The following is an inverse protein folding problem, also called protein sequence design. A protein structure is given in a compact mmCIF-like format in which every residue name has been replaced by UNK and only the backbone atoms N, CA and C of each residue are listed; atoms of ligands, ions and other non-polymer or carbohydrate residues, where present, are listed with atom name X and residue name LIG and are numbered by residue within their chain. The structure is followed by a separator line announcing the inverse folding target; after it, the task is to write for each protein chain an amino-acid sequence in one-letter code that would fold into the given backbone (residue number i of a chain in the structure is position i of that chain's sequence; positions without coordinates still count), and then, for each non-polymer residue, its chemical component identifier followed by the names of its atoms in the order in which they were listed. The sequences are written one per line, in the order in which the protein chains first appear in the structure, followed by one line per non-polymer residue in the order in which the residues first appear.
data_IF_224303906500
#
_entry.id   IF_224303906500
#
_cell.length_a   1.000
_cell.length_b   1.000
_cell.length_c   1.000
_cell.angle_alpha   90.00
_cell.angle_beta   90.00
_cell.angle_gamma   90.00
#
_symmetry.space_group_name_H-M   'P 1'
#
loop_
_entity.id
_entity.type
_entity.pdbx_description
1 polymer ?
#
# COMPACT_ATOMS: atom_id res chain seq x y z
N UNK A 1 -21.89 -32.62 19.10
CA UNK A 1 -20.67 -31.52 19.27
C UNK A 1 -20.64 -30.26 18.24
N UNK A 2 -21.96 -30.41 17.60
CA UNK A 2 -21.72 -29.15 16.41
C UNK A 2 -22.18 -27.93 16.98
N UNK A 3 -22.76 -27.76 18.04
CA UNK A 3 -22.97 -26.41 18.38
C UNK A 3 -22.39 -25.55 19.10
N UNK A 4 -20.71 -25.83 19.20
CA UNK A 4 -19.47 -25.39 19.56
C UNK A 4 -18.70 -24.56 18.72
N UNK A 5 -18.92 -25.06 17.16
CA UNK A 5 -18.20 -24.93 16.33
C UNK A 5 -18.84 -23.15 15.88
N UNK A 6 -20.00 -23.36 15.84
CA UNK A 6 -21.06 -22.25 15.22
C UNK A 6 -20.64 -21.09 16.06
N UNK A 7 -20.89 -21.10 17.35
CA UNK A 7 -20.68 -20.06 18.33
C UNK A 7 -19.19 -19.29 18.30
N UNK A 8 -18.01 -20.27 18.25
CA UNK A 8 -16.76 -19.39 17.83
C UNK A 8 -16.73 -18.74 16.25
N UNK A 9 -17.51 -19.39 15.70
CA UNK A 9 -17.57 -18.58 13.70
C UNK A 9 -17.90 -17.15 14.06
N UNK A 10 -19.38 -17.28 15.20
CA UNK A 10 -20.08 -15.98 15.32
C UNK A 10 -19.19 -15.15 15.92
N UNK A 11 -18.63 -15.26 17.27
CA UNK A 11 -17.92 -14.61 17.27
C UNK A 11 -16.62 -14.10 16.65
N UNK A 12 -15.89 -14.75 16.74
CA UNK A 12 -14.41 -14.30 15.38
C UNK A 12 -15.05 -13.59 14.51
N UNK A 13 -16.47 -13.56 13.47
CA UNK A 13 -17.14 -12.95 12.39
C UNK A 13 -17.54 -11.38 13.52
N UNK A 14 -18.12 -11.67 14.37
CA UNK A 14 -18.47 -9.90 15.55
C UNK A 14 -17.35 -9.29 16.00
N UNK A 15 -16.05 -9.89 16.15
CA UNK A 15 -14.42 -9.67 16.27
C UNK A 15 -14.26 -8.68 15.33
N UNK A 16 -14.05 -9.52 14.22
CA UNK A 16 -13.89 -8.89 12.80
C UNK A 16 -14.39 -7.74 11.75
N UNK A 17 -15.95 -7.36 12.20
CA UNK A 17 -16.68 -6.35 12.22
C UNK A 17 -16.77 -5.34 12.88
N UNK A 18 -15.83 -5.44 14.34
CA UNK A 18 -15.91 -4.46 15.08
C UNK A 18 -14.96 -3.80 14.50
N UNK A 19 -13.29 -4.54 14.40
CA UNK A 19 -12.10 -4.09 13.86
C UNK A 19 -12.20 -3.73 12.69
N UNK A 20 -13.21 -3.91 11.73
CA UNK A 20 -13.25 -3.47 10.44
C UNK A 20 -14.08 -1.88 10.55
N UNK A 21 -14.85 -2.06 11.65
CA UNK A 21 -15.50 -0.65 11.61
C UNK A 21 -14.60 0.42 12.22
N UNK A 22 -13.78 -0.01 13.36
CA UNK A 22 -12.42 1.02 13.98
C UNK A 22 -11.82 1.31 12.58
N UNK A 23 -11.06 0.45 12.00
CA UNK A 23 -10.34 0.57 10.98
C UNK A 23 -11.05 1.78 9.92
N UNK A 24 -12.19 1.62 9.72
CA UNK A 24 -13.05 2.41 8.34
C UNK A 24 -13.14 3.89 9.05
N UNK A 25 -13.49 4.07 10.82
CA UNK A 25 -13.61 5.38 11.24
C UNK A 25 -12.13 6.13 11.32
N UNK A 26 -11.09 5.08 11.75
CA UNK A 26 -9.70 5.99 11.48
C UNK A 26 -9.24 6.31 10.24
N UNK A 27 -9.60 5.76 8.78
CA UNK A 27 -9.36 5.87 7.79
C UNK A 27 -10.16 7.27 7.51
N UNK A 28 -10.98 7.53 8.15
CA UNK A 28 -12.10 9.26 7.71
C UNK A 28 -11.16 10.19 8.60
N UNK A 29 -10.54 9.88 9.90
CA UNK A 29 -10.08 10.71 10.49
C UNK A 29 -8.48 11.18 9.86
N UNK A 30 -7.91 10.40 8.61
CA UNK A 30 -6.73 10.09 8.40
C UNK A 30 -7.06 10.92 7.13
N UNK A 31 -8.30 10.90 6.69
CA UNK A 31 -8.19 11.69 5.08
C UNK A 31 -8.72 13.00 5.84
N UNK A 32 -9.26 13.07 6.92
CA UNK A 32 -9.71 14.51 7.44
C UNK A 32 -8.34 14.90 8.27
N UNK A 33 -7.46 14.61 7.87
CA UNK A 33 -5.83 15.60 8.02
C UNK A 33 -5.53 14.91 9.86
N UNK A 34 -6.77 14.30 10.70
CA UNK A 34 -6.43 13.72 11.90
C UNK A 34 -5.83 12.68 12.39
N UNK A 35 -4.19 12.82 12.01
CA UNK A 35 -3.69 11.75 12.12
C UNK A 35 -3.25 11.27 13.35
N UNK A 36 -3.01 11.81 14.28
CA UNK A 36 -2.94 10.87 16.07
C UNK A 36 -3.69 10.28 16.33
N UNK A 37 -5.42 11.01 16.01
CA UNK A 37 -7.06 10.19 15.92
C UNK A 37 -6.92 8.99 14.78
N UNK A 38 -6.24 8.73 14.00
CA UNK A 38 -6.34 7.96 13.11
C UNK A 38 -5.68 7.03 13.42
N UNK A 39 -4.34 6.97 14.07
CA UNK A 39 -3.29 6.25 14.38
C UNK A 39 -3.81 5.24 15.91
N UNK A 40 -4.34 6.14 16.71
CA UNK A 40 -5.07 5.38 18.18
C UNK A 40 -6.14 4.59 17.55
N UNK A 41 -6.84 4.72 16.77
CA UNK A 41 -7.91 4.00 16.33
C UNK A 41 -7.60 3.10 15.00
N UNK A 42 -6.48 3.18 14.56
CA UNK A 42 -6.00 2.13 13.92
C UNK A 42 -5.33 0.65 14.48
N UNK A 43 -5.02 1.38 15.93
CA UNK A 43 -3.93 0.54 16.97
C UNK A 43 -5.17 0.03 17.70
N UNK A 44 -6.20 0.36 18.38
CA UNK A 44 -7.49 -0.24 18.68
C UNK A 44 -8.25 -1.23 17.59
N UNK A 45 -8.30 -1.04 16.66
CA UNK A 45 -8.75 -1.76 15.62
C UNK A 45 -7.95 -3.37 15.78
N UNK A 46 -6.57 -3.16 15.63
CA UNK A 46 -5.36 -4.48 15.43
C UNK A 46 -5.79 -4.53 16.85
N UNK A 47 -5.87 -4.51 18.05
CA UNK A 47 -5.99 -5.14 19.41
C UNK A 47 -7.44 -5.82 19.19
N UNK A 48 -8.11 -5.60 18.93
CA UNK A 48 -9.47 -6.10 18.43
C UNK A 48 -9.49 -7.43 17.36
N UNK A 49 -8.83 -6.99 16.52
CA UNK A 49 -8.64 -8.17 15.18
C UNK A 49 -7.44 -7.59 14.60
N UNK A 50 -6.53 -8.16 14.59
CA UNK A 50 -5.42 -7.64 13.81
C UNK A 50 -5.43 -8.49 12.34
N UNK A 51 -5.22 -7.01 11.08
CA UNK A 51 -5.86 -7.53 10.04
C UNK A 51 -4.80 -6.68 8.95
N UNK A 52 -3.93 -7.57 8.04
CA UNK A 52 -3.09 -6.44 7.14
C UNK A 52 -3.71 -5.51 6.76
N UNK A 53 -4.82 -4.85 6.67
CA UNK A 53 -5.64 -3.65 6.25
C UNK A 53 -5.23 -2.71 7.08
N UNK A 54 -5.33 -3.19 8.49
CA UNK A 54 -5.42 -1.94 9.63
C UNK A 54 -3.62 -1.44 10.11
N UNK A 55 -2.99 -2.72 9.79
CA UNK A 55 -1.41 -2.48 9.91
C UNK A 55 -1.01 -1.56 8.74
N UNK A 56 -1.49 -1.75 7.48
CA UNK A 56 -0.91 -0.83 6.37
C UNK A 56 -1.74 0.25 6.83
N UNK A 57 -2.59 0.63 7.01
CA UNK A 57 -3.08 2.00 6.77
C UNK A 57 -2.36 2.63 8.50
N UNK A 58 -2.26 2.10 9.80
CA UNK A 58 -1.16 2.36 10.53
C UNK A 58 0.20 2.98 10.24
N UNK A 59 0.91 1.94 9.63
CA UNK A 59 2.34 2.17 8.92
C UNK A 59 1.76 3.71 7.83
N UNK A 60 0.48 3.52 6.98
CA UNK A 60 0.41 5.26 6.01
C UNK A 60 0.50 6.17 6.89
N UNK A 61 -0.68 5.94 7.59
CA UNK A 61 -0.73 7.22 8.70
C UNK A 61 0.79 7.95 9.48
N UNK A 62 1.59 7.25 10.20
CA UNK A 62 3.04 6.86 11.10
C UNK A 62 3.73 7.94 9.17
N UNK A 63 3.61 7.39 8.27
CA UNK A 63 4.38 7.87 7.62
C UNK A 63 4.39 9.33 7.27
N UNK A 64 3.21 9.88 7.06
CA UNK A 64 2.77 11.36 7.29
C UNK A 64 3.48 12.16 8.39
N UNK A 65 3.53 11.39 9.36
CA UNK A 65 4.45 12.20 10.58
C UNK A 65 5.82 12.15 10.46
N UNK A 66 6.44 11.11 9.22
CA UNK A 66 7.99 10.93 9.34
C UNK A 66 8.31 10.03 9.73
N UNK A 67 7.66 8.92 10.50
CA UNK A 67 7.69 8.00 11.07
C UNK A 67 7.95 6.76 10.26
N UNK A 68 8.90 6.70 9.21
CA UNK A 68 8.86 5.65 8.30
C UNK A 68 9.53 4.58 8.68
N UNK A 69 10.29 4.29 9.92
CA UNK A 69 10.55 2.98 10.66
C UNK A 69 9.56 2.40 10.88
N UNK A 70 8.72 3.07 11.50
CA UNK A 70 7.80 2.28 12.46
C UNK A 70 6.82 1.90 11.53
N UNK A 71 6.51 2.97 10.37
CA UNK A 71 5.89 2.57 9.52
C UNK A 71 5.82 1.40 8.33
N UNK A 72 7.36 1.36 8.35
CA UNK A 72 8.02 -0.07 7.40
C UNK A 72 7.54 -1.65 8.20
N UNK A 73 7.49 -0.91 9.45
CA UNK A 73 7.69 -2.38 10.88
C UNK A 73 5.98 -3.39 10.57
N UNK A 74 4.91 -2.20 10.50
CA UNK A 74 3.73 -2.39 10.52
C UNK A 74 3.36 -2.60 8.91
N UNK A 75 3.66 -2.40 8.04
CA UNK A 75 3.58 -2.92 6.75
C UNK A 75 4.57 -4.38 6.57
N UNK A 76 5.41 -4.72 7.07
CA UNK A 76 5.60 -5.91 7.28
C UNK A 76 5.09 -7.03 7.98
N UNK A 77 4.20 -6.56 9.29
CA UNK A 77 3.32 -7.19 10.30
C UNK A 77 2.48 -7.72 9.30
N UNK A 78 1.63 -7.05 8.05
CA UNK A 78 0.65 -6.63 7.53
C UNK A 78 0.90 -7.69 6.25
N UNK A 79 2.35 -7.78 5.95
CA UNK A 79 2.84 -9.04 5.11
C UNK A 79 2.67 -10.06 5.52
N UNK A 80 3.13 -10.06 6.80
CA UNK A 80 2.82 -11.78 7.67
C UNK A 80 1.91 -12.28 7.72
N UNK A 81 0.67 -11.25 8.17
CA UNK A 81 -0.76 -11.91 7.76
C UNK A 81 -1.56 -12.13 7.06
N UNK A 82 -1.21 -11.59 5.60
CA UNK A 82 -1.12 -11.48 4.29
C UNK A 82 -0.56 -11.28 3.11
N UNK A 83 0.17 -12.14 2.78
CA UNK A 83 1.05 -12.34 1.86
C UNK A 83 0.72 -11.95 0.60
N UNK A 84 -0.79 -12.14 0.11
CA UNK A 84 -1.17 -11.51 -1.28
C UNK A 84 -1.39 -9.92 -1.42
N UNK A 85 -1.56 -9.66 -0.25
CA UNK A 85 -1.93 -7.69 0.02
C UNK A 85 -0.75 -7.23 -0.54
N UNK A 86 -1.02 -6.70 -1.44
CA UNK A 86 0.15 -5.74 -2.24
C UNK A 86 0.24 -4.39 -1.61
N UNK A 87 -0.51 -3.83 -1.38
CA UNK A 87 -0.59 -2.82 -0.60
C UNK A 87 0.93 -2.66 0.44
N UNK A 88 0.74 -3.51 1.61
CA UNK A 88 2.63 -3.31 2.15
C UNK A 88 3.52 -2.86 1.37
N UNK A 89 3.88 -3.73 0.80
CA UNK A 89 4.73 -3.76 -0.54
C UNK A 89 5.10 -2.61 -1.00
N UNK A 90 4.04 -2.27 -1.90
CA UNK A 90 4.21 -0.34 -2.35
C UNK A 90 4.35 0.65 -0.90
N UNK A 91 3.79 0.80 -0.69
CA UNK A 91 4.32 1.56 0.50
C UNK A 91 5.74 0.93 1.29
N UNK A 92 6.28 0.33 1.23
CA UNK A 92 7.60 -0.13 2.03
C UNK A 92 8.60 0.56 0.91
N UNK A 93 8.26 0.67 -0.48
CA UNK A 93 8.50 0.84 -1.65
C UNK A 93 8.91 2.20 -1.60
N UNK A 94 7.33 2.76 -1.21
CA UNK A 94 7.55 4.59 -1.62
C UNK A 94 8.19 4.77 0.00
N UNK A 95 8.71 4.32 0.97
CA UNK A 95 8.95 4.71 2.47
C UNK A 95 10.40 4.77 1.86
N UNK A 96 11.24 3.87 1.04
CA UNK A 96 12.07 3.86 0.73
C UNK A 96 12.80 5.05 -0.05
N UNK A 97 11.76 5.24 -1.39
CA UNK A 97 11.85 6.64 -1.92
C UNK A 97 12.21 7.47 -1.19
N UNK A 98 11.77 7.49 -0.69
CA UNK A 98 11.41 8.77 0.48
C UNK A 98 12.95 9.17 1.37
N UNK A 99 13.34 8.12 1.67
CA UNK A 99 14.72 7.65 1.86
C UNK A 99 15.95 8.16 1.02
N UNK A 100 15.81 7.87 -0.26
CA UNK A 100 16.91 8.11 -1.31
C UNK A 100 17.49 6.74 -1.88
N UNK A 101 16.66 5.59 -1.21
CA UNK A 101 17.04 3.98 -1.35
C UNK A 101 16.27 3.88 -2.64
N UNK A 102 16.66 4.24 -3.87
CA UNK A 102 16.04 4.07 -4.90
C UNK A 102 16.12 2.51 -5.13
N UNK A 103 17.49 1.58 -5.17
CA UNK A 103 17.80 0.35 -5.31
C UNK A 103 16.67 -0.68 -4.75
N UNK A 104 16.85 -0.54 -3.57
CA UNK A 104 16.33 -1.09 -2.88
C UNK A 104 14.50 -1.29 -2.94
N UNK A 105 14.05 0.25 -3.11
CA UNK A 105 13.10 0.46 -3.60
C UNK A 105 12.29 -0.52 -4.83
N UNK A 106 13.24 -1.00 -5.40
CA UNK A 106 12.44 -1.10 -6.36
C UNK A 106 12.19 -3.16 -6.82
N UNK A 107 12.95 -3.87 -5.23
CA UNK A 107 12.44 -5.17 -4.96
C UNK A 107 11.23 -4.95 -4.34
N UNK A 108 10.81 -4.02 -3.55
CA UNK A 108 9.49 -4.16 -3.40
C UNK A 108 8.56 -3.81 -3.93
N UNK A 109 8.34 -2.73 -5.41
CA UNK A 109 7.64 -2.44 -5.76
C UNK A 109 7.24 -3.72 -6.85
N UNK A 110 8.31 -4.48 -7.57
CA UNK A 110 8.07 -5.97 -8.04
C UNK A 110 7.45 -6.69 -7.33
N UNK A 111 7.48 -6.88 -6.11
CA UNK A 111 6.61 -7.86 -5.34
C UNK A 111 4.93 -7.39 -5.09
N UNK A 112 5.11 -5.93 -5.38
CA UNK A 112 3.50 -5.23 -5.48
C UNK A 112 2.68 -5.61 -6.50
N UNK A 113 3.94 -5.54 -7.34
CA UNK A 113 3.59 -6.17 -8.81
C UNK A 113 2.61 -7.83 -8.91
N UNK A 114 3.56 -8.46 -8.42
CA UNK A 114 3.19 -9.83 -8.12
C UNK A 114 1.90 -10.18 -7.35
N UNK A 115 1.25 -9.31 -6.41
CA UNK A 115 0.34 -9.64 -5.40
C UNK A 115 -0.68 -9.84 -5.96
N UNK A 116 -1.53 -10.94 -5.64
CA UNK A 116 -3.09 -11.10 -5.91
C UNK A 116 -4.21 -10.05 -6.03
N UNK A 117 -4.29 -9.74 -4.55
CA UNK A 117 -5.07 -8.76 -3.96
C UNK A 117 -4.08 -7.50 -3.74
N UNK A 118 -4.26 -6.42 -4.64
CA UNK A 118 -3.53 -5.25 -4.60
C UNK A 118 -5.00 -4.66 -5.97
N UNK A 119 -5.43 -3.44 -4.88
CA UNK A 119 -5.68 -2.01 -5.97
C UNK A 119 -5.32 -1.05 -4.84
N UNK A 120 -4.78 0.31 -5.80
CA UNK A 120 -4.75 0.49 -7.78
C UNK A 120 -3.83 -0.25 -7.84
N UNK A 121 -3.57 -1.06 -8.80
CA UNK A 121 -2.73 -2.07 -9.16
C UNK A 121 -1.41 -1.06 -10.30
N UNK A 122 -1.33 0.18 -10.64
CA UNK A 122 -0.87 1.00 -11.38
C UNK A 122 -0.06 1.64 -10.75
N UNK A 123 -0.08 1.55 -9.31
CA UNK A 123 0.98 2.13 -8.94
C UNK A 123 2.25 2.19 -8.37
N UNK A 124 2.36 0.28 -8.63
CA UNK A 124 4.34 -0.03 -8.18
C UNK A 124 4.48 0.25 -9.70
N UNK A 125 4.13 0.37 -11.18
CA UNK A 125 4.37 0.32 -12.22
C UNK A 125 4.77 1.81 -12.18
N UNK A 126 3.94 2.95 -11.81
CA UNK A 126 4.27 4.45 -11.95
C UNK A 126 5.57 4.71 -11.02
N UNK A 127 5.62 3.93 -9.81
CA UNK A 127 6.72 4.26 -8.63
C UNK A 127 8.14 3.69 -9.40
N UNK A 128 7.74 2.73 -10.20
CA UNK A 128 9.13 2.14 -10.85
C UNK A 128 9.55 2.57 -12.06
N UNK A 129 8.89 2.69 -12.67
CA UNK A 129 9.20 4.12 -13.96
C UNK A 129 9.66 5.70 -13.44
N UNK A 130 9.10 6.19 -12.09
CA UNK A 130 9.62 7.35 -11.49
C UNK A 130 11.02 7.16 -11.64
N UNK A 131 11.31 5.69 -10.85
CA UNK A 131 12.58 5.50 -10.07
C UNK A 131 13.27 4.91 -11.66
N UNK A 132 13.68 4.75 -12.86
CA UNK A 132 13.80 4.81 -13.49
C UNK A 132 13.90 6.16 -14.13
N UNK A 133 13.14 6.82 -14.13
CA UNK A 133 13.24 8.09 -14.53
C UNK A 133 15.14 9.06 -14.04
N UNK A 134 14.49 8.83 -12.20
CA UNK A 134 15.84 9.26 -11.79
C UNK A 134 16.95 8.92 -11.91
N UNK A 135 17.03 7.80 -12.36
CA UNK A 135 18.69 7.06 -13.15
C UNK A 135 18.89 7.37 -14.16
N UNK A 136 17.76 7.53 -15.12
CA UNK A 136 18.25 8.03 -16.52
C UNK A 136 17.90 6.62 -17.14
N UNK A 137 16.97 5.76 -16.98
CA UNK A 137 16.89 4.51 -17.52
C UNK A 137 15.59 4.81 -18.42
N UNK A 138 15.54 5.42 -19.31
CA UNK A 138 14.40 6.00 -19.83
C UNK A 138 13.77 4.63 -20.82
N UNK A 139 14.18 3.91 -21.26
CA UNK A 139 13.14 2.97 -21.86
C UNK A 139 12.47 1.83 -20.94
N UNK A 140 13.36 2.04 -19.68
CA UNK A 140 12.85 1.20 -18.28
C UNK A 140 11.32 1.84 -18.11
N UNK A 141 11.74 2.85 -18.10
CA UNK A 141 10.51 3.95 -17.56
C UNK A 141 9.57 3.91 -18.68
N UNK A 142 9.67 3.79 -19.53
CA UNK A 142 8.60 4.06 -20.80
C UNK A 142 7.63 2.72 -20.69
N UNK A 143 8.50 1.44 -20.24
CA UNK A 143 7.96 0.58 -20.10
C UNK A 143 7.33 0.04 -18.92
N UNK A 144 7.31 0.98 -18.14
CA UNK A 144 6.46 0.71 -16.34
C UNK A 144 5.26 2.08 -16.71
N UNK A 145 5.76 3.01 -17.66
CA UNK A 145 4.02 3.61 -17.54
C UNK A 145 3.36 3.21 -18.69
N UNK A 146 3.97 2.40 -19.56
CA UNK A 146 3.05 1.42 -20.67
C UNK A 146 2.10 0.37 -20.20
N UNK A 147 2.78 -0.24 -18.65
CA UNK A 147 2.25 -1.35 -17.53
C UNK A 147 1.23 -0.50 -17.18
N UNK A 148 1.29 0.85 -16.10
CA UNK A 148 0.25 1.85 -15.87
C UNK A 148 -0.50 2.06 -16.61
N UNK A 149 -0.24 2.14 -17.69
CA UNK A 149 -1.84 3.09 -18.63
C UNK A 149 -2.65 2.07 -19.06
N UNK A 150 -1.78 0.31 -19.17
CA UNK A 150 -2.86 -0.48 -19.65
C UNK A 150 -3.69 -0.78 -18.59
N UNK A 151 -3.12 -0.53 -17.02
CA UNK A 151 -4.23 -1.08 -16.26
C UNK A 151 -5.28 -0.37 -15.31
N UNK A 152 -4.65 1.37 -16.02
CA UNK A 152 -5.68 2.09 -15.85
C UNK A 152 -5.73 3.01 -17.06
N UNK A 153 -6.49 3.17 -17.62
CA UNK A 153 -6.34 3.54 -18.84
C UNK A 153 -6.85 5.30 -18.55
N UNK A 154 -7.40 5.69 -17.88
CA UNK A 154 -8.10 7.00 -17.58
C UNK A 154 -7.19 7.72 -16.35
N UNK A 155 -6.08 6.46 -15.82
CA UNK A 155 -4.94 7.45 -14.94
C UNK A 155 -4.12 8.99 -15.98
N UNK A 156 -4.92 9.65 -15.91
CA UNK A 156 -4.57 11.19 -16.65
C UNK A 156 -2.53 11.76 -16.05
N UNK A 157 -2.17 11.13 -15.16
CA UNK A 157 -0.95 11.49 -14.73
C UNK A 157 -0.17 10.32 -15.51
N UNK A 158 -0.50 9.19 -15.59
CA UNK A 158 0.31 8.05 -15.88
C UNK A 158 0.54 8.18 -17.68
N UNK A 159 -0.43 8.74 -18.47
CA UNK A 159 -0.98 9.34 -19.70
C UNK A 159 -0.21 10.08 -19.73
N UNK A 160 0.39 11.15 -18.88
CA UNK A 160 1.17 12.63 -19.24
C UNK A 160 2.43 12.18 -19.53
N UNK A 161 3.06 11.33 -18.45
CA UNK A 161 4.30 11.28 -17.95
C UNK A 161 4.77 9.99 -19.37
N UNK A 162 4.14 9.26 -19.71
CA UNK A 162 4.05 8.09 -21.00
C UNK A 162 3.92 8.80 -22.58
N UNK A 163 3.22 10.01 -22.36
CA UNK A 163 3.60 10.69 -23.72
C UNK A 163 4.85 11.82 -23.74
N UNK A 164 5.28 12.38 -22.49
CA UNK A 164 6.66 12.80 -22.75
C UNK A 164 7.87 12.25 -22.60
N UNK A 165 7.72 10.85 -22.38
CA UNK A 165 8.51 9.85 -22.34
C UNK A 165 8.93 9.66 -23.91
N UNK A 166 7.50 9.20 -24.53
CA UNK A 166 7.89 9.05 -26.06
C UNK A 166 8.38 9.87 -26.83
N UNK A 167 7.93 11.13 -26.63
CA UNK A 167 8.80 12.24 -27.36
C UNK A 167 10.13 12.77 -26.99
N UNK A 168 10.54 11.93 -25.83
CA UNK A 168 12.13 12.02 -26.19
C UNK A 168 13.06 10.91 -26.39
N UNK A 169 12.35 9.80 -26.41
CA UNK A 169 13.27 8.81 -27.24
C UNK A 169 12.78 8.53 -28.55
N UNK A 170 12.08 9.64 -29.17
CA UNK A 170 11.95 9.87 -30.85
C UNK A 170 12.32 10.42 -31.27
#
# INVERSE_FOLDING_TARGET
MAGNQGAGEMEARQTLSQATKLWRQAYQYQIGGELDRAIELYRHSIKVCPTAEAHTFLGWAMSFQGRLTEATQECLRAIEIDSEFGNPYNDIGVYLMQQDKLDESISWFEKAKQAKRYEPRQFPFMNLGRIYIRQGHWWKALLEFEGAVRLAPRDVRAARILHSLRARLN
#
